data_IF_694546699752
#
_entry.id   IF_694546699752
#
_cell.length_a   1.000
_cell.length_b   1.000
_cell.length_c   1.000
_cell.angle_alpha   90.00
_cell.angle_beta   90.00
_cell.angle_gamma   90.00
#
_symmetry.space_group_name_H-M   'P 1'
#
loop_
_entity.id
_entity.type
_entity.pdbx_description
1 polymer ?
#
# COMPACT_ATOMS: atom_id res chain seq x y z
N UNK A 1 46.50 56.61 -55.22
CA UNK A 1 44.48 55.34 -54.76
C UNK A 1 45.01 55.26 -53.58
N UNK A 2 44.41 55.68 -52.05
CA UNK A 2 43.26 54.63 -51.65
C UNK A 2 44.08 53.74 -50.63
N UNK A 3 43.26 53.82 -49.61
CA UNK A 3 42.68 54.43 -48.21
C UNK A 3 42.89 54.06 -47.17
N UNK A 4 42.55 54.91 -45.62
CA UNK A 4 42.73 55.00 -44.44
C UNK A 4 41.56 54.33 -44.16
N UNK A 5 41.60 53.36 -43.43
CA UNK A 5 40.94 52.45 -42.71
C UNK A 5 40.60 53.55 -41.30
N UNK A 6 39.62 53.82 -40.81
CA UNK A 6 39.23 54.38 -39.25
C UNK A 6 37.99 53.15 -39.12
N UNK A 7 38.79 52.44 -37.90
CA UNK A 7 37.88 51.75 -37.34
C UNK A 7 37.29 52.53 -36.29
N UNK A 8 35.48 53.08 -36.47
CA UNK A 8 34.78 53.17 -35.29
C UNK A 8 34.23 51.96 -34.71
N UNK A 9 34.66 51.97 -33.39
CA UNK A 9 34.46 50.93 -32.72
C UNK A 9 32.72 50.92 -31.85
N UNK A 10 32.10 50.41 -32.28
CA UNK A 10 30.44 50.27 -32.09
C UNK A 10 30.17 51.01 -30.50
N UNK A 11 29.22 51.32 -29.93
CA UNK A 11 28.73 51.72 -28.42
C UNK A 11 27.44 50.25 -27.98
N UNK A 12 27.29 49.71 -29.22
CA UNK A 12 26.61 48.99 -28.78
C UNK A 12 26.81 47.50 -28.40
N UNK A 13 27.91 47.11 -27.73
CA UNK A 13 28.64 45.87 -26.59
C UNK A 13 28.80 46.22 -25.79
N UNK A 14 28.72 47.16 -24.90
CA UNK A 14 28.96 47.48 -23.38
C UNK A 14 27.55 47.24 -22.92
N UNK A 15 26.69 46.94 -23.06
CA UNK A 15 25.24 46.80 -22.24
C UNK A 15 25.49 45.08 -21.60
N UNK A 16 26.01 44.14 -22.28
CA UNK A 16 25.98 43.04 -22.33
C UNK A 16 26.88 42.29 -20.81
N UNK A 17 27.86 43.22 -20.39
CA UNK A 17 28.67 42.94 -19.25
C UNK A 17 27.83 43.23 -17.97
N UNK A 18 26.91 43.65 -17.79
CA UNK A 18 26.52 44.17 -16.11
C UNK A 18 25.08 43.06 -15.78
N UNK A 19 24.77 42.11 -16.76
CA UNK A 19 23.63 41.28 -16.13
C UNK A 19 24.49 39.96 -15.95
N UNK A 20 25.23 39.78 -15.36
CA UNK A 20 26.26 38.90 -15.03
C UNK A 20 26.22 38.87 -13.44
N UNK A 21 26.12 39.78 -12.82
CA UNK A 21 26.99 39.85 -11.75
C UNK A 21 25.25 40.41 -10.24
N UNK A 22 23.95 39.95 -10.96
CA UNK A 22 22.64 39.95 -9.97
C UNK A 22 22.68 38.33 -9.31
N UNK A 23 23.52 37.81 -9.36
CA UNK A 23 23.13 37.16 -8.40
C UNK A 23 22.38 37.30 -7.01
N UNK A 24 21.38 37.69 -6.68
CA UNK A 24 20.63 37.19 -5.70
C UNK A 24 21.09 36.15 -4.73
N UNK A 25 21.78 36.68 -3.86
CA UNK A 25 21.80 35.69 -2.27
C UNK A 25 20.43 35.45 -2.01
N UNK A 26 19.78 34.38 -2.86
CA UNK A 26 18.43 33.58 -2.77
C UNK A 26 19.06 33.06 -1.05
N UNK A 27 18.60 33.36 0.00
CA UNK A 27 18.67 32.61 1.10
C UNK A 27 18.22 31.24 0.86
N UNK A 28 18.82 30.02 1.11
CA UNK A 28 18.50 28.73 1.19
C UNK A 28 17.51 28.80 2.38
N UNK A 29 16.97 28.61 2.18
CA UNK A 29 15.39 28.21 3.33
C UNK A 29 16.24 27.24 3.85
N UNK A 30 16.24 27.05 4.94
CA UNK A 30 17.10 25.75 5.83
C UNK A 30 16.00 24.58 4.58
N UNK A 31 16.91 23.67 4.54
CA UNK A 31 15.88 22.20 3.66
C UNK A 31 15.18 21.80 5.10
N UNK A 32 14.09 21.92 5.07
CA UNK A 32 13.29 20.58 6.03
C UNK A 32 13.65 19.63 6.04
N UNK A 33 14.69 19.15 6.76
CA UNK A 33 15.34 17.75 7.30
C UNK A 33 13.39 16.56 7.31
N UNK A 34 13.54 16.26 5.80
CA UNK A 34 12.28 15.39 5.99
C UNK A 34 13.04 13.57 6.76
N UNK A 35 12.29 13.18 7.67
CA UNK A 35 12.49 12.08 8.69
C UNK A 35 12.66 11.25 7.14
N UNK A 36 13.76 9.82 7.56
CA UNK A 36 13.97 8.91 7.27
C UNK A 36 13.61 8.06 6.96
N UNK A 37 12.85 6.86 6.10
CA UNK A 37 11.51 5.85 6.03
C UNK A 37 11.89 4.95 7.30
N UNK A 38 12.84 4.59 7.98
CA UNK A 38 13.02 4.13 9.36
C UNK A 38 12.36 4.95 10.58
N UNK A 39 12.61 6.13 10.41
CA UNK A 39 12.42 7.20 11.63
C UNK A 39 10.55 6.97 11.28
N UNK A 40 9.72 7.23 10.09
CA UNK A 40 9.45 7.33 10.16
C UNK A 40 7.95 5.61 10.04
N UNK A 41 8.93 4.71 10.25
CA UNK A 41 8.02 4.01 10.74
C UNK A 41 7.89 3.57 11.86
N UNK A 42 9.58 4.15 12.77
CA UNK A 42 9.64 3.40 14.22
C UNK A 42 8.76 4.63 15.04
N UNK A 43 8.16 5.38 14.59
CA UNK A 43 7.43 6.97 15.36
C UNK A 43 5.92 6.37 14.79
N UNK A 44 5.64 5.59 13.75
CA UNK A 44 4.06 5.71 13.26
C UNK A 44 3.32 5.01 14.57
N UNK A 45 1.94 5.84 14.79
CA UNK A 45 1.32 4.93 15.78
C UNK A 45 0.08 4.59 15.14
N UNK A 46 -0.67 3.32 16.21
CA UNK A 46 -1.59 2.82 15.64
C UNK A 46 -2.59 3.81 15.00
N UNK A 47 -3.43 3.47 13.71
CA UNK A 47 -4.33 4.30 13.80
C UNK A 47 -5.83 3.62 13.93
N UNK A 48 -6.05 2.49 14.77
CA UNK A 48 -7.08 1.97 15.24
C UNK A 48 -7.25 2.05 16.68
N UNK A 49 -8.47 2.31 17.42
CA UNK A 49 -8.35 2.29 18.95
C UNK A 49 -7.95 0.98 19.30
N UNK A 50 -7.62 1.50 20.55
CA UNK A 50 -6.75 0.08 21.27
C UNK A 50 -8.28 -0.88 21.49
N UNK A 51 -7.85 -2.24 21.59
CA UNK A 51 -8.13 -2.86 21.77
C UNK A 51 -8.87 -3.14 23.57
N UNK A 52 -10.13 -3.34 23.35
CA UNK A 52 -11.06 -2.96 24.91
C UNK A 52 -11.46 -4.40 25.30
N UNK A 53 -10.20 -5.35 26.37
CA UNK A 53 -10.48 -6.18 26.75
C UNK A 53 -12.21 -6.53 27.24
N UNK A 54 -13.01 -5.68 27.57
CA UNK A 54 -14.13 -5.87 27.98
C UNK A 54 -15.35 -6.02 27.01
N UNK A 55 -15.39 -5.30 25.63
CA UNK A 55 -15.99 -5.39 24.65
C UNK A 55 -15.64 -7.11 23.78
N UNK A 56 -14.61 -7.32 24.26
CA UNK A 56 -14.36 -8.86 23.35
C UNK A 56 -13.69 -10.53 24.67
N UNK A 57 -15.03 -10.66 25.39
CA UNK A 57 -15.00 -11.41 26.40
C UNK A 57 -14.43 -12.84 25.98
N UNK A 58 -13.81 -13.26 24.85
CA UNK A 58 -13.09 -14.10 24.20
C UNK A 58 -11.56 -14.00 24.10
N UNK A 59 -11.03 -12.79 24.00
CA UNK A 59 -9.98 -12.35 23.43
C UNK A 59 -9.07 -12.34 24.77
N UNK A 60 -7.58 -12.95 25.16
CA UNK A 60 -6.75 -12.86 26.23
C UNK A 60 -5.54 -11.83 25.75
N UNK A 61 -5.49 -11.47 24.70
CA UNK A 61 -4.27 -10.39 24.09
C UNK A 61 -5.05 -9.82 23.09
N UNK A 62 -4.11 -8.86 23.38
CA UNK A 62 -4.34 -7.93 21.79
C UNK A 62 -3.96 -8.16 20.59
N UNK A 63 -5.48 -8.74 19.55
CA UNK A 63 -5.09 -9.67 18.24
C UNK A 63 -4.54 -8.90 17.17
N UNK A 64 -4.50 -7.70 17.70
CA UNK A 64 -4.49 -6.43 16.57
C UNK A 64 -5.70 -6.07 15.73
N UNK A 65 -5.51 -6.13 14.52
CA UNK A 65 -6.51 -5.22 13.76
C UNK A 65 -7.08 -6.14 12.98
N UNK A 66 -6.22 -7.30 12.42
CA UNK A 66 -6.39 -8.56 11.15
C UNK A 66 -5.04 -9.64 11.16
N UNK A 67 -5.36 -10.54 10.50
CA UNK A 67 -4.43 -11.50 10.52
C UNK A 67 -4.56 -11.54 8.88
N UNK A 68 -2.89 -12.13 8.51
CA UNK A 68 -3.43 -12.71 7.13
C UNK A 68 -2.67 -14.19 7.40
N UNK A 69 -2.92 -15.40 6.58
CA UNK A 69 -2.42 -16.58 6.54
C UNK A 69 -1.73 -16.96 5.48
N UNK A 70 -0.13 -16.84 5.61
CA UNK A 70 0.75 -17.16 4.51
C UNK A 70 0.68 -18.33 4.23
N UNK A 71 1.29 -18.79 2.38
CA UNK A 71 1.25 -20.22 2.16
C UNK A 71 1.77 -21.20 2.95
N UNK A 72 2.71 -20.49 3.62
CA UNK A 72 3.41 -21.27 4.88
C UNK A 72 2.39 -22.19 5.64
N UNK A 73 1.10 -21.31 5.91
CA UNK A 73 0.47 -21.71 7.16
C UNK A 73 0.75 -20.89 8.28
N UNK A 74 1.28 -19.84 8.03
CA UNK A 74 1.45 -19.33 9.44
C UNK A 74 0.51 -18.05 9.24
N UNK A 75 0.14 -17.51 10.89
CA UNK A 75 -0.74 -16.72 10.95
C UNK A 75 -0.06 -15.24 11.22
N UNK A 76 -0.55 -14.04 10.36
CA UNK A 76 0.66 -12.97 10.52
C UNK A 76 -0.68 -12.06 10.85
N UNK A 77 -0.31 -11.79 12.39
CA UNK A 77 -1.33 -10.41 12.51
C UNK A 77 -0.46 -9.05 11.78
N UNK A 78 -1.92 -8.00 11.72
CA UNK A 78 -1.86 -6.63 11.23
C UNK A 78 -1.89 -6.16 12.19
N UNK A 79 -1.66 -4.68 12.26
CA UNK A 79 -1.59 -3.57 12.72
C UNK A 79 -1.66 -2.43 11.26
N UNK A 80 -2.75 -1.56 11.71
CA UNK A 80 -2.78 -0.15 11.24
C UNK A 80 -2.38 0.93 11.49
N UNK A 81 -1.21 0.93 11.09
CA UNK A 81 -0.54 2.53 11.27
C UNK A 81 -1.62 3.80 10.52
N UNK A 82 -0.67 4.54 11.17
CA UNK A 82 -1.19 6.30 10.83
C UNK A 82 -0.19 6.40 9.82
N UNK A 83 -0.53 7.32 8.67
CA UNK A 83 0.80 7.80 7.68
C UNK A 83 0.34 7.53 6.42
N UNK A 84 1.68 7.39 5.67
CA UNK A 84 1.82 6.56 4.65
C UNK A 84 2.31 5.19 4.21
N UNK A 85 2.70 4.84 5.34
CA UNK A 85 2.71 2.92 5.44
C UNK A 85 2.04 2.28 6.51
N UNK A 86 0.48 1.76 6.08
CA UNK A 86 -0.63 1.78 7.15
C UNK A 86 -0.11 0.33 8.01
N UNK A 87 0.93 -0.47 6.59
CA UNK A 87 1.25 -1.56 7.61
C UNK A 87 2.46 -1.96 7.67
N UNK A 88 3.37 -1.07 7.42
CA UNK A 88 4.80 -1.16 7.27
C UNK A 88 5.29 -1.91 6.33
N UNK A 89 5.66 -3.78 6.50
CA UNK A 89 5.88 -4.50 6.04
C UNK A 89 5.46 -5.66 5.96
N UNK A 90 4.64 -6.13 4.38
CA UNK A 90 3.97 -7.14 4.75
C UNK A 90 4.60 -8.85 4.24
N UNK A 91 5.36 -8.90 5.16
CA UNK A 91 6.47 -10.16 5.58
C UNK A 91 5.86 -11.03 6.24
N UNK A 92 5.84 -12.83 5.99
CA UNK A 92 5.79 -13.50 6.59
C UNK A 92 6.73 -13.52 8.28
N UNK A 93 6.22 -13.61 9.22
CA UNK A 93 7.42 -13.41 10.72
C UNK A 93 8.29 -15.10 10.15
N UNK A 94 7.53 -15.91 9.76
CA UNK A 94 8.29 -17.54 9.61
C UNK A 94 8.90 -18.12 8.44
N UNK A 95 8.53 -18.00 7.37
CA UNK A 95 9.21 -18.11 6.24
C UNK A 95 9.82 -16.76 4.88
N UNK A 96 9.85 -15.79 5.46
CA UNK A 96 9.62 -14.45 4.79
C UNK A 96 9.20 -14.19 3.47
N UNK A 97 8.36 -14.83 2.87
CA UNK A 97 7.49 -14.92 1.98
C UNK A 97 6.70 -13.60 1.97
N UNK A 98 6.46 -12.19 1.25
CA UNK A 98 6.22 -11.18 0.72
C UNK A 98 4.80 -11.84 0.66
N UNK A 99 4.01 -10.84 0.94
CA UNK A 99 2.52 -11.45 0.99
C UNK A 99 1.62 -11.35 -0.51
N UNK A 100 1.19 -12.29 -1.01
CA UNK A 100 0.54 -12.20 -2.38
C UNK A 100 -0.71 -12.44 -2.65
N UNK A 101 -1.22 -12.61 -3.62
CA UNK A 101 -3.05 -12.26 -4.18
C UNK A 101 -3.51 -14.07 -3.67
N UNK A 102 -2.45 -14.73 -3.28
CA UNK A 102 -2.97 -16.19 -2.69
C UNK A 102 -3.04 -16.59 -1.47
N UNK A 103 -2.79 -15.48 -0.49
CA UNK A 103 -2.79 -15.52 1.14
C UNK A 103 -4.24 -15.34 1.10
N UNK A 104 -4.45 -15.88 2.38
CA UNK A 104 -6.14 -15.19 2.84
C UNK A 104 -5.95 -14.56 3.64
N UNK A 105 -6.92 -13.15 3.77
CA UNK A 105 -7.10 -12.03 4.54
C UNK A 105 -7.99 -11.90 5.54
N UNK A 106 -7.66 -11.33 6.81
CA UNK A 106 -8.96 -10.66 7.50
C UNK A 106 -9.57 -9.57 6.56
N UNK A 107 -10.83 -9.51 7.05
CA UNK A 107 -11.42 -7.35 6.44
C UNK A 107 -10.05 -6.47 6.30
N UNK A 108 -9.76 -6.40 7.50
CA UNK A 108 -9.07 -4.94 7.58
C UNK A 108 -7.43 -5.52 6.59
N UNK A 109 -7.29 -6.51 5.51
CA UNK A 109 -7.07 -6.27 4.43
C UNK A 109 -7.60 -7.06 3.09
N UNK A 110 -8.50 -6.29 2.68
CA UNK A 110 -9.45 -6.65 1.34
C UNK A 110 -8.92 -6.50 0.36
N UNK A 111 -8.24 -7.62 -0.29
CA UNK A 111 -7.05 -7.21 -1.99
C UNK A 111 -8.10 -6.96 -2.77
N UNK A 112 -8.04 -6.23 -3.76
CA UNK A 112 -8.02 -5.26 -4.46
C UNK A 112 -7.83 -6.22 -5.89
N UNK A 113 -8.78 -6.96 -6.91
CA UNK A 113 -7.62 -7.53 -8.23
C UNK A 113 -7.96 -6.73 -9.11
N UNK A 114 -8.88 -5.76 -9.16
CA UNK A 114 -8.22 -5.01 -11.04
C UNK A 114 -8.67 -3.19 -10.25
N UNK A 115 -7.40 -2.95 -9.70
CA UNK A 115 -7.64 -1.20 -9.26
C UNK A 115 -8.19 -0.19 -10.18
N UNK A 116 -8.36 -1.07 -11.62
CA UNK A 116 -8.97 0.48 -12.59
C UNK A 116 -10.78 0.52 -12.17
N UNK A 117 -11.33 -1.00 -11.88
CA UNK A 117 -12.23 -1.54 -11.53
C UNK A 117 -12.83 -0.67 -10.21
N UNK A 118 -12.14 -0.59 -9.36
CA UNK A 118 -12.28 -0.05 -8.04
C UNK A 118 -13.17 0.95 -7.73
N UNK A 119 -12.96 2.28 -8.90
CA UNK A 119 -13.84 3.18 -8.93
C UNK A 119 -15.25 3.02 -8.93
N UNK A 120 -15.64 2.03 -9.19
CA UNK A 120 -17.03 1.62 -9.28
C UNK A 120 -17.88 1.27 -8.23
N UNK A 121 -16.89 0.71 -6.73
CA UNK A 121 -16.99 -0.06 -6.11
C UNK A 121 -17.90 1.46 -4.91
N UNK A 122 -19.06 0.94 -4.42
CA UNK A 122 -19.81 1.64 -3.02
C UNK A 122 -18.82 1.60 -2.12
N UNK A 123 -18.04 1.67 -1.48
CA UNK A 123 -16.36 1.91 -0.74
C UNK A 123 -15.65 2.73 -1.26
N UNK A 124 -15.20 3.09 -2.65
CA UNK A 124 -14.83 4.22 -3.35
C UNK A 124 -15.31 5.23 -3.25
N UNK A 125 -17.12 5.48 -3.46
CA UNK A 125 -17.83 6.36 -3.37
C UNK A 125 -17.53 7.05 -1.57
N UNK A 126 -17.65 6.29 -0.74
CA UNK A 126 -17.79 6.47 0.31
C UNK A 126 -16.33 7.18 0.91
N UNK A 127 -15.08 7.07 0.01
CA UNK A 127 -13.71 7.35 0.17
C UNK A 127 -13.68 8.66 0.11
N UNK A 128 -14.12 9.28 -1.08
CA UNK A 128 -13.95 10.79 -1.94
C UNK A 128 -13.99 12.10 -0.77
N UNK A 129 -14.53 11.80 0.39
CA UNK A 129 -14.70 12.59 1.46
C UNK A 129 -14.16 12.37 2.62
N UNK A 130 -13.39 11.77 2.62
CA UNK A 130 -12.21 11.15 3.94
C UNK A 130 -10.70 12.06 3.77
N UNK A 131 -10.35 11.97 4.72
CA UNK A 131 -9.27 12.80 4.60
C UNK A 131 -8.07 12.37 4.60
N UNK A 132 -8.56 10.94 4.98
CA UNK A 132 -7.16 9.93 5.05
C UNK A 132 -7.60 8.54 4.10
N UNK A 133 -7.11 8.68 2.74
CA UNK A 133 -7.61 7.08 2.08
C UNK A 133 -6.93 5.82 3.01
N UNK A 134 -8.51 4.82 2.62
CA UNK A 134 -8.38 3.64 2.95
C UNK A 134 -7.43 2.50 1.57
N UNK A 135 -7.63 2.85 0.49
CA UNK A 135 -6.49 2.55 -0.58
C UNK A 135 -5.46 2.35 -0.21
N UNK A 136 -4.41 0.96 -0.44
CA UNK A 136 -3.34 0.49 -0.22
C UNK A 136 -2.49 -0.27 -1.54
N UNK A 137 -1.37 -0.24 -1.64
CA UNK A 137 -0.51 -0.75 -2.38
C UNK A 137 1.00 -1.53 -1.78
N UNK A 138 1.34 -2.33 -2.28
CA UNK A 138 2.30 -3.42 -1.42
C UNK A 138 3.44 -3.80 -2.46
N UNK A 139 4.28 -3.15 -2.23
CA UNK A 139 5.51 -3.80 -3.00
C UNK A 139 5.72 -5.28 -3.13
N UNK A 140 6.19 -5.72 -4.02
CA UNK A 140 6.67 -7.36 -4.40
C UNK A 140 8.01 -7.66 -4.13
N UNK A 141 8.80 -6.68 -3.66
CA UNK A 141 9.96 -6.44 -3.33
C UNK A 141 10.04 -6.95 -2.60
N UNK A 142 10.48 -6.11 -1.26
CA UNK A 142 10.45 -6.23 0.17
C UNK A 142 8.51 -5.71 1.29
N UNK A 143 7.77 -5.98 0.44
CA UNK A 143 6.65 -5.68 1.05
C UNK A 143 5.95 -4.65 1.47
N UNK A 144 6.96 -3.48 1.52
CA UNK A 144 6.48 -2.17 2.16
C UNK A 144 5.26 -1.86 1.67
N UNK A 145 4.56 -1.16 2.43
CA UNK A 145 3.00 -1.18 2.12
C UNK A 145 2.66 0.55 2.19
N UNK A 146 1.57 1.13 0.84
CA UNK A 146 2.09 2.40 0.90
C UNK A 146 0.43 2.91 0.43
N UNK A 147 0.05 4.29 1.36
CA UNK A 147 -1.25 4.84 1.06
C UNK A 147 -1.48 5.50 0.04
N UNK A 148 -2.49 5.11 -0.82
CA UNK A 148 -3.26 5.55 -1.80
C UNK A 148 -3.52 7.37 -1.19
N UNK A 149 -3.79 8.80 -2.16
CA UNK A 149 -4.38 9.51 -2.25
C UNK A 149 -5.59 9.39 -3.60
N UNK A 150 -7.06 9.65 -3.05
CA UNK A 150 -8.11 9.62 -3.32
C UNK A 150 -8.53 11.03 -4.23
N UNK A 151 -8.18 11.54 -5.31
CA UNK A 151 -8.41 12.64 -6.03
C UNK A 151 -9.37 12.48 -7.30
N UNK A 152 -10.38 13.35 -6.43
CA UNK A 152 -11.66 12.76 -7.26
C UNK A 152 -12.00 11.96 -7.87
N UNK A 153 -12.29 11.11 -9.26
CA UNK A 153 -12.39 9.93 -9.49
C UNK A 153 -11.16 8.99 -9.55
N UNK A 154 -10.19 9.23 -9.22
CA UNK A 154 -8.81 8.87 -9.17
C UNK A 154 -8.36 8.04 -8.23
N UNK A 155 -7.94 7.08 -7.65
CA UNK A 155 -6.96 6.37 -6.77
C UNK A 155 -5.11 6.63 -7.58
N UNK A 156 -4.41 7.61 -6.73
CA UNK A 156 -3.01 7.96 -7.23
C UNK A 156 -1.96 6.92 -6.15
N UNK A 157 -1.66 6.27 -6.29
CA UNK A 157 -0.33 5.84 -5.64
C UNK A 157 0.64 6.62 -5.49
N UNK A 158 1.62 7.26 -4.42
CA UNK A 158 2.41 8.23 -4.87
C UNK A 158 3.28 7.76 -5.78
N UNK A 159 3.98 8.69 -6.52
CA UNK A 159 4.55 8.67 -8.36
C UNK A 159 6.13 8.15 -7.46
N UNK A 160 6.39 7.71 -6.76
CA UNK A 160 8.16 7.45 -6.34
C UNK A 160 8.05 6.05 -5.73
N UNK A 161 8.95 5.32 -6.54
CA UNK A 161 9.24 3.88 -6.73
C UNK A 161 9.20 3.93 -5.13
N UNK A 162 9.28 1.93 -5.17
CA UNK A 162 9.66 1.65 -3.32
C UNK A 162 11.03 1.63 -3.39
N UNK A 163 10.91 2.53 -2.21
CA UNK A 163 12.57 2.47 -1.33
C UNK A 163 13.79 1.41 -1.54
N UNK A 164 13.03 0.24 -1.74
CA UNK A 164 13.70 -1.26 -1.83
C UNK A 164 14.92 -1.25 -3.31
N UNK A 165 14.50 0.08 -4.33
CA UNK A 165 14.96 0.23 -5.26
C UNK A 165 14.65 -0.71 -6.75
N UNK A 166 14.42 -1.64 -6.40
CA UNK A 166 14.21 -2.38 -7.20
C UNK A 166 12.68 -2.48 -8.54
N UNK A 167 13.62 -2.02 -9.70
CA UNK A 167 12.31 -1.98 -10.36
C UNK A 167 11.37 -3.12 -10.60
N UNK A 168 10.09 -2.53 -10.13
CA UNK A 168 8.76 -3.41 -10.25
C UNK A 168 8.98 -4.54 -11.59
N UNK A 169 9.39 -5.36 -11.84
CA UNK A 169 8.71 -6.19 -13.41
C UNK A 169 7.51 -7.06 -13.00
N UNK A 170 6.93 -6.89 -11.37
CA UNK A 170 5.85 -7.50 -10.83
C UNK A 170 5.06 -6.40 -10.78
N UNK A 171 3.86 -6.47 -10.74
CA UNK A 171 2.55 -5.73 -10.63
C UNK A 171 2.26 -5.74 -9.06
N UNK A 172 2.72 -4.71 -8.50
CA UNK A 172 2.13 -4.18 -7.53
C UNK A 172 0.86 -4.94 -6.93
N UNK A 173 0.92 -5.55 -5.26
CA UNK A 173 -0.61 -5.90 -4.84
C UNK A 173 -1.49 -4.51 -4.76
N UNK A 174 -2.65 -4.55 -4.23
CA UNK A 174 -3.76 -3.16 -4.48
C UNK A 174 -4.20 -3.65 -3.06
N UNK A 175 -4.66 -3.35 -2.24
CA UNK A 175 -5.59 -3.58 -0.85
C UNK A 175 -6.32 -2.14 -0.24
N UNK A 176 -7.71 -2.82 -0.04
CA UNK A 176 -8.30 -1.58 1.23
C UNK A 176 -8.27 -2.13 2.25
N UNK A 177 -8.35 -0.93 3.46
CA UNK A 177 -8.43 -0.94 5.12
C UNK A 177 -9.50 -1.06 5.15
N UNK A 178 -10.49 -2.41 5.04
CA UNK A 178 -11.84 -2.71 5.75
C UNK A 178 -11.67 -2.79 6.93
N UNK A 179 -12.94 -3.19 7.67
CA UNK A 179 -13.18 -3.37 8.95
C UNK A 179 -12.55 -4.21 9.79
N UNK A 180 -12.24 -3.34 10.86
CA UNK A 180 -11.16 -4.44 11.93
C UNK A 180 -12.36 -5.29 13.13
N UNK A 181 -13.22 -4.31 13.21
CA UNK A 181 -14.31 -4.67 14.45
C UNK A 181 -14.87 -6.62 14.11
N UNK A 182 -15.18 -6.75 12.70
CA UNK A 182 -15.44 -8.62 12.58
C UNK A 182 -14.18 -8.89 13.25
N UNK A 183 -12.80 -8.85 12.90
CA UNK A 183 -12.18 -9.51 13.38
C UNK A 183 -11.51 -9.61 14.68
N UNK A 184 -11.96 -8.34 15.58
CA UNK A 184 -11.78 -8.48 17.24
C UNK A 184 -12.78 -8.61 17.80
N UNK A 185 -14.28 -8.89 16.98
CA UNK A 185 -15.45 -9.62 17.91
C UNK A 185 -14.76 -11.38 17.87
N UNK A 186 -14.19 -11.95 17.48
CA UNK A 186 -13.84 -13.19 16.85
C UNK A 186 -12.60 -13.93 16.41
N UNK A 187 -11.73 -13.57 17.00
CA UNK A 187 -9.89 -13.65 16.25
C UNK A 187 -9.87 -15.06 15.95
N UNK A 188 -10.27 -16.15 16.81
CA UNK A 188 -9.45 -17.40 16.62
C UNK A 188 -10.62 -18.08 16.01
N UNK A 189 -12.16 -17.66 15.73
CA UNK A 189 -13.19 -18.08 14.85
C UNK A 189 -12.39 -17.01 13.33
N UNK A 190 -12.08 -16.38 13.29
CA UNK A 190 -11.45 -15.77 11.60
C UNK A 190 -10.75 -16.65 11.24
N UNK A 191 -9.49 -16.65 12.43
CA UNK A 191 -8.19 -17.33 12.04
C UNK A 191 -8.67 -19.08 11.22
N UNK A 192 -9.81 -19.51 11.88
CA UNK A 192 -10.13 -20.81 11.40
C UNK A 192 -10.64 -21.14 10.07
N UNK A 193 -11.54 -19.84 9.87
CA UNK A 193 -12.18 -19.51 9.17
C UNK A 193 -11.45 -19.39 7.76
N UNK A 194 -10.35 -18.38 8.18
CA UNK A 194 -9.18 -18.12 7.03
C UNK A 194 -8.30 -19.36 6.64
N UNK A 195 -7.95 -19.88 7.40
CA UNK A 195 -7.46 -21.35 7.45
C UNK A 195 -7.96 -22.60 6.22
N UNK A 196 -9.48 -22.89 6.45
CA UNK A 196 -10.53 -23.27 6.19
C UNK A 196 -10.09 -22.65 4.80
N UNK A 197 -10.58 -21.70 4.31
CA UNK A 197 -10.87 -21.16 2.95
C UNK A 197 -9.70 -20.90 2.09
N UNK A 198 -8.45 -20.91 3.06
CA UNK A 198 -7.02 -21.57 2.00
C UNK A 198 -6.77 -22.67 1.31
N UNK A 199 -7.01 -23.42 2.84
CA UNK A 199 -7.41 -25.14 1.97
C UNK A 199 -8.19 -25.50 0.95
N UNK A 200 -9.08 -24.65 1.31
CA UNK A 200 -10.20 -24.84 -0.41
C UNK A 200 -9.91 -24.84 -1.28
N UNK A 201 -9.02 -23.70 -1.53
CA UNK A 201 -8.64 -22.43 -2.22
C UNK A 201 -7.47 -23.19 -3.05
N UNK A 202 -6.74 -24.16 -1.95
CA UNK A 202 -5.68 -24.53 -2.55
C UNK A 202 -6.03 -25.84 -3.46
N UNK A 203 -7.04 -26.69 -2.67
CA UNK A 203 -7.38 -28.10 -3.24
C UNK A 203 -8.34 -27.47 -5.03
N UNK A 204 -8.73 -26.63 -5.03
CA UNK A 204 -9.53 -25.85 -5.82
C UNK A 204 -8.13 -25.50 -7.34
N UNK A 205 -7.16 -25.09 -6.60
CA UNK A 205 -6.04 -24.89 -7.62
C UNK A 205 -5.72 -26.17 -8.26
N UNK A 206 -5.25 -27.09 -7.44
CA UNK A 206 -5.04 -28.28 -7.57
C UNK A 206 -5.95 -29.28 -8.65
N UNK A 207 -7.07 -29.08 -8.45
CA UNK A 207 -7.90 -29.68 -9.39
C UNK A 207 -7.96 -29.01 -10.91
N UNK A 208 -8.15 -27.96 -11.10
CA UNK A 208 -7.63 -26.92 -11.77
C UNK A 208 -6.91 -27.50 -12.85
N UNK A 209 -5.63 -27.53 -12.34
CA UNK A 209 -3.84 -28.04 -12.58
C UNK A 209 -3.79 -28.77 -13.08
N UNK A 210 -5.24 -29.95 -12.85
CA UNK A 210 -5.03 -31.40 -12.94
C UNK A 210 -6.02 -31.66 -14.62
N UNK A 211 -7.17 -30.90 -14.80
CA UNK A 211 -8.05 -30.79 -15.80
C UNK A 211 -9.20 -31.04 -15.05
N UNK A 212 -9.36 -31.81 -13.91
CA UNK A 212 -10.62 -32.66 -13.82
C UNK A 212 -11.74 -31.45 -13.73
N UNK A 213 -12.40 -31.97 -14.56
CA UNK A 213 -13.85 -31.03 -14.64
C UNK A 213 -14.01 -30.93 -13.08
N UNK A 214 -14.97 -29.20 -12.97
CA UNK A 214 -15.66 -29.09 -11.86
C UNK A 214 -16.85 -29.52 -11.81
N UNK A 215 -17.45 -30.74 -12.77
CA UNK A 215 -18.54 -31.30 -12.96
C UNK A 215 -18.28 -32.54 -11.79
N UNK A 216 -17.64 -32.69 -10.88
CA UNK A 216 -17.38 -33.80 -10.79
C UNK A 216 -17.71 -33.80 -9.17
N UNK A 217 -17.45 -32.34 -8.77
CA UNK A 217 -17.57 -31.86 -7.05
C UNK A 217 -19.12 -31.10 -6.92
N UNK A 218 -20.20 -32.06 -6.68
CA UNK A 218 -21.18 -31.60 -6.25
C UNK A 218 -21.53 -31.80 -4.91
N UNK A 219 -21.03 -30.62 -4.47
CA UNK A 219 -20.73 -30.22 -3.06
C UNK A 219 -20.90 -28.61 -2.48
N UNK A 220 -22.38 -28.90 -1.57
CA UNK A 220 -22.29 -27.44 -1.00
C UNK A 220 -22.78 -26.32 -1.41
N UNK A 221 -24.13 -26.23 -2.48
CA UNK A 221 -25.02 -25.53 -2.14
C UNK A 221 -26.37 -26.58 -1.38
N UNK A 222 -26.30 -26.61 0.18
CA UNK A 222 -26.95 -26.90 1.37
C UNK A 222 -26.42 -25.45 2.34
N UNK A 223 -27.03 -24.66 2.22
CA UNK A 223 -27.44 -23.90 3.43
C UNK A 223 -29.04 -23.51 3.47
N UNK A 224 -29.80 -24.71 3.81
CA UNK A 224 -31.07 -23.93 4.56
C UNK A 224 -31.31 -22.89 5.63
N UNK A 225 -31.72 -21.73 5.05
CA UNK A 225 -32.33 -20.61 6.44
C UNK A 225 -31.30 -19.86 7.50
#
# INVERSE_FOLDING_TARGET
MIQKISKRVSLSSLTKAISAFVHHGRAKTPESIQPTLQEQLDTAQPAEELWDAFSYPNVHTDPGDGIWICECGFENHVIHYQGSYPFKYLVCQRCEHIMSPYDTTSEALTSIPCIAKEIFEDRFIQQQNVDVSRYCRSCRCCGLTQRASVVGTSILFGQLPCLCSETDEKKPMYFYIGDVESYRHDPDGAAVELSIKRRLEASMRYLDRRGIQKSTVHWLEYYPE
#
